data_IF_231729947618
#
_entry.id   IF_231729947618
#
_cell.length_a   1.000
_cell.length_b   1.000
_cell.length_c   1.000
_cell.angle_alpha   90.00
_cell.angle_beta   90.00
_cell.angle_gamma   90.00
#
_symmetry.space_group_name_H-M   'P 1'
#
loop_
_entity.id
_entity.type
_entity.pdbx_description
1 polymer ?
#
# COMPACT_ATOMS: atom_id res chain seq x y z
N UNK A 1 -8.61 -0.11 -20.93
CA UNK A 1 -7.63 0.78 -20.72
C UNK A 1 -6.76 1.15 -19.40
N UNK A 2 -5.50 0.58 -18.99
CA UNK A 2 -5.07 1.05 -17.87
C UNK A 2 -5.30 2.00 -17.34
N UNK A 3 -5.97 1.49 -16.15
CA UNK A 3 -5.77 2.40 -14.86
C UNK A 3 -4.47 3.39 -14.77
N UNK A 4 -4.03 4.67 -15.15
CA UNK A 4 -2.99 4.76 -15.00
C UNK A 4 -2.23 5.52 -13.00
N UNK A 5 -1.92 4.50 -12.48
CA UNK A 5 -1.75 4.22 -11.36
C UNK A 5 -0.01 4.93 -11.41
N UNK A 6 0.32 5.29 -12.61
CA UNK A 6 1.93 5.59 -12.23
C UNK A 6 1.92 7.43 -12.75
N UNK A 7 0.93 7.95 -13.00
CA UNK A 7 0.50 9.62 -12.75
C UNK A 7 1.56 9.64 -11.16
N UNK A 8 2.27 10.73 -11.20
CA UNK A 8 2.77 11.31 -9.49
C UNK A 8 1.84 12.51 -9.87
N UNK A 9 0.84 12.65 -8.86
CA UNK A 9 -0.13 14.29 -8.84
C UNK A 9 0.96 14.96 -8.87
N UNK A 10 0.76 16.40 -9.50
CA UNK A 10 1.40 17.61 -9.50
C UNK A 10 1.39 18.11 -7.56
N UNK A 11 0.15 17.71 -7.33
CA UNK A 11 -0.57 17.93 -6.03
C UNK A 11 0.00 17.30 -5.18
N UNK A 12 0.85 15.90 -4.76
CA UNK A 12 1.41 15.26 -3.94
C UNK A 12 1.69 16.24 -2.75
N UNK A 13 2.62 17.24 -3.27
CA UNK A 13 3.28 18.30 -2.25
C UNK A 13 2.42 19.15 -1.08
N UNK A 14 1.15 19.11 -1.75
CA UNK A 14 -0.10 19.73 -0.73
C UNK A 14 -1.01 18.96 0.34
N UNK A 15 -1.35 17.74 -0.09
CA UNK A 15 -1.66 16.53 -0.20
C UNK A 15 -1.34 15.52 1.24
N UNK A 16 -2.35 15.36 2.08
CA UNK A 16 -2.26 14.18 2.88
C UNK A 16 -1.86 12.94 2.10
N UNK A 17 -0.93 11.68 3.08
CA UNK A 17 -1.08 10.60 2.81
C UNK A 17 -2.71 9.95 2.53
N UNK A 18 -3.44 10.25 3.62
CA UNK A 18 -4.78 9.67 3.86
C UNK A 18 -5.43 10.61 2.58
N UNK A 19 -5.29 11.77 2.39
CA UNK A 19 -6.27 12.57 1.52
C UNK A 19 -5.67 11.66 -0.24
N UNK A 20 -4.61 11.13 -0.61
CA UNK A 20 -4.49 10.90 -1.69
C UNK A 20 -4.97 9.22 -1.66
N UNK A 21 -4.84 8.26 -0.67
CA UNK A 21 -5.24 6.97 -0.44
C UNK A 21 -6.51 7.08 -0.73
N UNK A 22 -7.46 7.84 -0.25
CA UNK A 22 -8.80 8.21 -0.69
C UNK A 22 -9.51 8.77 -2.02
N UNK A 23 -8.61 9.18 -2.60
CA UNK A 23 -8.73 10.06 -4.10
C UNK A 23 -8.72 8.57 -4.93
N UNK A 24 -7.53 7.44 -4.95
CA UNK A 24 -6.71 6.57 -5.02
C UNK A 24 -8.25 5.87 -5.13
N UNK A 25 -8.82 5.19 -4.41
CA UNK A 25 -9.99 4.17 -4.29
C UNK A 25 -10.90 5.15 -4.47
N UNK A 26 -11.37 6.40 -4.22
CA UNK A 26 -12.76 6.66 -5.00
C UNK A 26 -12.99 6.54 -6.85
N UNK A 27 -11.35 6.96 -7.09
CA UNK A 27 -10.75 6.24 -8.56
C UNK A 27 -11.52 5.12 -8.98
N UNK A 28 -10.67 4.23 -7.95
CA UNK A 28 -10.84 2.85 -8.63
C UNK A 28 -12.16 2.49 -8.36
N UNK A 29 -13.23 2.62 -7.23
CA UNK A 29 -14.64 2.37 -7.42
C UNK A 29 -15.67 2.44 -8.93
N UNK A 30 -14.87 3.97 -9.13
CA UNK A 30 -15.74 4.33 -10.86
C UNK A 30 -15.68 3.29 -12.13
N UNK A 31 -14.77 2.41 -11.60
CA UNK A 31 -14.29 1.76 -12.66
C UNK A 31 -14.82 0.43 -12.77
N UNK A 32 -14.00 -0.35 -11.10
CA UNK A 32 -14.54 -1.61 -10.99
C UNK A 32 -15.23 -1.87 -10.06
N UNK A 33 -16.27 -3.09 -9.99
CA UNK A 33 -17.04 -3.56 -8.90
C UNK A 33 -16.04 -4.37 -7.58
N UNK A 34 -15.37 -3.07 -6.57
CA UNK A 34 -14.17 -4.04 -5.92
C UNK A 34 -14.49 -2.95 -4.34
N UNK A 35 -15.19 -3.58 -3.06
CA UNK A 35 -15.04 -3.29 -2.20
C UNK A 35 -14.21 -2.60 -1.39
N UNK A 36 -13.83 -1.68 -1.37
CA UNK A 36 -12.91 -0.74 0.07
C UNK A 36 -13.38 -0.54 1.41
N UNK A 37 -12.44 -1.25 2.42
CA UNK A 37 -12.99 -0.99 3.98
C UNK A 37 -10.99 0.33 3.87
N UNK A 38 -11.75 1.20 4.35
CA UNK A 38 -10.64 2.37 4.23
C UNK A 38 -10.95 2.37 6.07
N UNK A 39 -9.68 2.42 7.08
CA UNK A 39 -9.72 2.52 7.97
C UNK A 39 -8.62 3.57 8.79
N UNK A 40 -8.51 4.39 9.08
CA UNK A 40 -7.42 5.21 9.69
C UNK A 40 -7.38 5.51 11.03
N UNK A 41 -6.58 5.39 11.96
CA UNK A 41 -6.51 5.52 13.18
C UNK A 41 -5.31 6.68 13.49
N UNK A 42 -5.52 7.52 14.67
CA UNK A 42 -4.50 8.29 15.07
C UNK A 42 -4.41 9.44 14.46
N UNK A 43 -3.64 10.47 13.95
CA UNK A 43 -3.22 11.67 13.41
C UNK A 43 -2.07 11.46 12.56
N UNK A 44 -2.62 12.50 11.21
CA UNK A 44 -0.81 11.83 10.04
C UNK A 44 0.15 12.51 10.54
N UNK A 45 1.45 12.54 10.88
CA UNK A 45 2.19 13.30 11.32
C UNK A 45 2.76 14.33 9.93
N UNK A 46 3.54 14.83 9.89
CA UNK A 46 4.13 15.55 9.15
C UNK A 46 5.31 14.72 8.18
N UNK A 47 4.72 14.16 7.08
CA UNK A 47 5.24 12.93 6.60
C UNK A 47 6.49 13.64 5.19
N UNK A 48 7.98 13.06 5.65
CA UNK A 48 9.12 13.41 4.89
C UNK A 48 8.28 13.31 2.84
N UNK A 49 8.47 14.05 2.11
CA UNK A 49 8.01 14.00 0.94
C UNK A 49 8.52 12.25 0.39
N UNK A 50 9.62 11.86 0.39
CA UNK A 50 10.07 11.08 -0.44
C UNK A 50 9.52 9.76 0.38
N UNK A 51 9.20 9.62 1.43
CA UNK A 51 8.38 8.35 2.67
C UNK A 51 7.29 8.82 2.39
N UNK A 52 6.43 9.83 2.31
CA UNK A 52 5.23 9.44 1.88
C UNK A 52 4.57 9.53 0.23
N UNK A 53 5.65 9.57 -0.72
CA UNK A 53 5.59 9.05 -1.64
C UNK A 53 5.45 7.56 -2.17
N UNK A 54 6.60 7.07 -1.18
CA UNK A 54 6.88 5.64 -1.30
C UNK A 54 5.54 4.46 -0.21
N UNK A 55 5.25 5.33 0.60
CA UNK A 55 3.79 4.65 1.16
C UNK A 55 2.97 4.70 0.34
N UNK A 56 2.41 5.89 -0.62
CA UNK A 56 1.78 5.99 -1.33
C UNK A 56 1.79 4.83 -2.37
N UNK A 57 2.62 4.85 -2.73
CA UNK A 57 3.14 3.49 -3.58
C UNK A 57 3.12 2.13 -3.37
N UNK A 58 3.27 1.98 -2.27
CA UNK A 58 3.19 0.77 -1.87
C UNK A 58 1.93 0.56 -1.72
N UNK A 59 0.86 0.98 -1.32
CA UNK A 59 -0.17 1.04 -1.37
C UNK A 59 -1.19 0.53 -3.04
N UNK A 60 -0.80 1.32 -3.83
CA UNK A 60 -1.08 1.80 -5.14
C UNK A 60 -1.21 0.02 -6.21
N UNK A 61 0.90 -0.23 -5.26
CA UNK A 61 0.67 -1.40 -6.06
C UNK A 61 0.43 -2.62 -5.34
N UNK A 62 -0.08 -2.80 -4.23
CA UNK A 62 -0.86 -3.32 -3.49
C UNK A 62 -2.21 -3.53 -4.16
N UNK A 63 -2.92 -2.72 -4.46
CA UNK A 63 -4.36 -2.61 -4.83
C UNK A 63 -4.35 -3.03 -6.36
N UNK A 64 -3.30 -2.75 -6.93
CA UNK A 64 -3.31 -2.65 -8.24
C UNK A 64 -2.78 -4.96 -8.61
N UNK A 65 -2.21 -5.31 -7.90
CA UNK A 65 -1.89 -6.47 -7.84
C UNK A 65 -3.73 -7.03 -7.55
N UNK A 66 -3.89 -6.51 -6.15
CA UNK A 66 -4.63 -7.74 -5.62
C UNK A 66 -6.43 -7.24 -6.98
N UNK A 67 -6.33 -6.63 -7.77
CA UNK A 67 -7.38 -6.51 -8.92
C UNK A 67 -7.28 -6.67 -9.89
N UNK A 68 -5.59 -7.11 -10.20
CA UNK A 68 -5.53 -7.55 -11.75
C UNK A 68 -5.09 -9.19 -11.03
N UNK A 69 -4.10 -9.58 -10.72
CA UNK A 69 -3.91 -10.87 -10.44
C UNK A 69 -4.74 -12.24 -9.11
N UNK A 70 -5.15 -11.26 -8.11
CA UNK A 70 -5.78 -12.03 -6.93
C UNK A 70 -7.26 -12.33 -7.35
N UNK A 71 -7.84 -11.45 -8.25
CA UNK A 71 -9.56 -11.47 -8.14
C UNK A 71 -10.42 -11.11 -7.04
N UNK A 72 -9.30 -10.54 -6.61
CA UNK A 72 -10.18 -9.86 -5.47
C UNK A 72 -11.42 -9.14 -5.72
N UNK A 73 -12.43 -9.26 -4.52
CA UNK A 73 -13.59 -8.04 -4.50
C UNK A 73 -13.99 -7.26 -3.62
N UNK A 74 -12.80 -7.49 -2.68
CA UNK A 74 -12.76 -6.50 -1.60
C UNK A 74 -11.20 -6.80 -1.08
N UNK A 75 -10.74 -5.06 -0.69
CA UNK A 75 -9.41 -4.67 -0.37
C UNK A 75 -10.11 -4.17 1.44
N UNK A 76 -9.37 -4.20 1.92
CA UNK A 76 -9.36 -3.68 3.68
C UNK A 76 -7.78 -2.96 3.52
N UNK A 77 -8.17 -1.64 4.07
CA UNK A 77 -6.72 -1.14 4.60
C UNK A 77 -7.23 -0.16 5.69
N UNK A 78 -5.84 -0.66 6.71
CA UNK A 78 -5.87 0.28 8.15
C UNK A 78 -4.82 0.82 8.16
N UNK A 79 -4.29 2.02 8.82
CA UNK A 79 -3.35 2.91 8.85
C UNK A 79 -3.38 3.43 10.31
N UNK A 80 -2.44 3.25 11.19
CA UNK A 80 -2.26 3.54 12.46
C UNK A 80 -1.11 4.45 12.84
N UNK A 81 -1.62 5.69 12.83
CA UNK A 81 -0.30 6.70 13.16
C UNK A 81 -0.14 6.60 14.40
N UNK A 82 0.75 6.26 15.13
CA UNK A 82 1.27 7.00 16.25
C UNK A 82 2.37 8.03 16.42
N UNK A 83 2.74 8.11 17.62
CA UNK A 83 3.54 9.33 17.72
C UNK A 83 5.40 8.76 17.10
N UNK A 84 5.51 7.73 17.30
CA UNK A 84 6.54 7.26 16.64
C UNK A 84 6.77 5.90 15.86
N UNK A 85 5.34 5.56 15.53
CA UNK A 85 5.29 4.59 14.62
C UNK A 85 3.86 4.70 13.78
N UNK A 86 4.03 4.34 12.80
CA UNK A 86 3.40 4.08 11.69
C UNK A 86 3.17 2.27 11.17
N UNK A 87 1.96 2.14 11.17
CA UNK A 87 1.13 0.57 10.83
C UNK A 87 0.68 0.52 9.50
N UNK A 88 0.99 -0.12 8.75
CA UNK A 88 0.13 -0.29 7.66
C UNK A 88 -0.30 -1.39 7.29
N UNK A 89 -1.67 -1.63 7.29
CA UNK A 89 -2.19 -3.43 7.11
C UNK A 89 -3.25 -3.49 5.70
N UNK A 90 -2.47 -4.18 5.14
CA UNK A 90 -3.59 -4.40 3.64
C UNK A 90 -3.94 -6.29 3.60
N UNK A 91 -5.18 -5.96 3.04
CA UNK A 91 -5.80 -7.65 2.72
C UNK A 91 -6.71 -7.61 1.38
N UNK A 92 -6.61 -7.87 0.79
CA UNK A 92 -7.56 -8.78 -0.03
C UNK A 92 -8.06 -9.83 0.14
N UNK A 93 -9.27 -9.99 -0.48
CA UNK A 93 -9.80 -11.31 -0.26
C UNK A 93 -9.66 -12.87 -1.12
N UNK A 94 -9.05 -12.51 -2.41
CA UNK A 94 -8.53 -12.88 -3.71
C UNK A 94 -7.46 -14.43 -3.60
N UNK A 95 -7.14 -14.69 -4.94
CA UNK A 95 -6.79 -15.91 -4.88
C UNK A 95 -5.52 -16.47 -4.13
N UNK A 96 -4.83 -15.48 -3.74
CA UNK A 96 -3.61 -15.19 -3.07
C UNK A 96 -2.34 -16.19 -4.01
N UNK A 97 -1.36 -16.08 -3.42
CA UNK A 97 -0.08 -16.48 -3.78
C UNK A 97 1.09 -16.88 -3.03
N UNK A 98 1.99 -18.16 -3.74
CA UNK A 98 2.81 -18.30 -3.43
C UNK A 98 3.64 -17.29 -3.00
N UNK A 99 4.40 -16.62 -2.09
CA UNK A 99 5.11 -15.33 -2.05
C UNK A 99 6.88 -15.65 -2.14
N UNK A 100 7.22 -17.22 -1.86
CA UNK A 100 8.54 -17.18 -2.19
C UNK A 100 8.65 -17.22 -3.24
N UNK A 101 7.79 -18.35 -3.95
CA UNK A 101 7.64 -18.15 -5.72
C UNK A 101 8.18 -17.77 -6.03
N UNK A 102 7.21 -16.13 -6.23
CA UNK A 102 6.91 -14.83 -6.50
C UNK A 102 8.54 -14.20 -6.41
N UNK A 103 9.32 -14.14 -5.35
CA UNK A 103 10.72 -13.67 -4.86
C UNK A 103 11.49 -14.22 -5.93
N UNK A 104 11.87 -15.98 -5.84
CA UNK A 104 12.58 -16.35 -6.90
C UNK A 104 12.53 -16.34 -8.31
N UNK A 105 10.90 -16.20 -8.41
CA UNK A 105 11.02 -15.99 -10.06
C UNK A 105 9.58 -15.09 -10.42
N UNK A 106 9.79 -13.80 -10.45
CA UNK A 106 8.76 -12.78 -10.64
C UNK A 106 8.29 -12.84 -11.81
N UNK A 107 6.67 -12.87 -12.02
CA UNK A 107 6.14 -13.10 -12.81
C UNK A 107 5.95 -11.15 -13.29
N UNK A 108 6.33 -10.47 -12.40
CA UNK A 108 6.46 -8.99 -12.53
C UNK A 108 7.08 -8.41 -11.75
N UNK A 109 7.62 -6.75 -11.71
CA UNK A 109 8.22 -6.43 -10.34
C UNK A 109 7.23 -5.78 -9.03
N UNK A 110 5.93 -5.82 -9.17
CA UNK A 110 5.06 -5.57 -7.98
C UNK A 110 5.61 -5.55 -6.55
N UNK A 111 5.68 -6.95 -6.26
CA UNK A 111 5.95 -7.18 -4.94
C UNK A 111 7.91 -7.03 -4.45
N UNK A 112 8.27 -7.28 -5.60
CA UNK A 112 9.74 -6.73 -5.08
C UNK A 112 10.15 -4.70 -5.14
N UNK A 113 9.01 -4.32 -5.79
CA UNK A 113 9.04 -3.00 -5.64
C UNK A 113 8.48 -2.42 -4.26
N UNK A 114 7.28 -3.24 -4.09
CA UNK A 114 6.91 -2.96 -2.24
C UNK A 114 7.91 -3.52 -1.71
N UNK A 115 8.74 -4.43 -1.45
CA UNK A 115 9.73 -4.81 -0.30
C UNK A 115 11.17 -3.91 -0.45
N UNK A 116 11.46 -3.75 -1.81
CA UNK A 116 13.00 -2.16 -2.24
C UNK A 116 12.36 -1.14 -1.33
N UNK A 117 10.71 -0.71 -1.66
CA UNK A 117 10.21 0.54 -0.93
C UNK A 117 10.21 0.53 0.28
N UNK A 118 10.12 -0.81 1.19
CA UNK A 118 9.86 -0.77 2.60
C UNK A 118 11.20 -0.90 3.16
N UNK A 119 11.90 -1.61 2.19
CA UNK A 119 13.64 -1.87 2.85
C UNK A 119 14.10 -0.27 2.85
N UNK A 120 13.95 0.12 2.14
CA UNK A 120 14.39 2.08 1.84
C UNK A 120 14.09 2.43 2.82
N UNK A 121 13.25 2.86 3.61
CA UNK A 121 13.06 3.00 4.53
C UNK A 121 13.46 2.81 6.27
N UNK A 122 13.82 1.59 6.08
CA UNK A 122 13.93 0.51 7.57
C UNK A 122 12.57 0.36 7.90
N UNK A 123 11.74 -0.30 6.59
CA UNK A 123 10.58 -0.91 7.59
C UNK A 123 10.27 -2.56 7.70
N UNK A 124 10.06 -2.98 8.50
CA UNK A 124 9.58 -4.63 9.00
C UNK A 124 8.57 -4.75 8.12
N UNK A 125 8.20 -5.86 7.82
CA UNK A 125 7.05 -6.19 7.26
C UNK A 125 6.63 -7.77 7.19
N UNK A 126 5.55 -8.01 7.07
CA UNK A 126 5.54 -9.23 6.87
C UNK A 126 4.12 -9.63 5.39
N UNK A 127 4.64 -10.45 5.08
CA UNK A 127 3.53 -11.13 3.83
C UNK A 127 3.08 -12.44 3.83
N UNK A 128 1.57 -12.74 4.24
CA UNK A 128 0.79 -13.64 4.39
C UNK A 128 0.30 -13.94 3.18
N UNK A 129 -0.17 -14.83 2.76
CA UNK A 129 -0.72 -14.91 1.21
C UNK A 129 -1.37 -16.66 1.16
N UNK A 130 -2.26 -16.99 1.58
CA UNK A 130 -3.16 -18.04 1.52
C UNK A 130 -4.13 -18.49 0.42
N UNK A 131 -3.28 -19.67 -0.81
CA UNK A 131 -3.88 -19.98 -1.84
C UNK A 131 -5.92 -20.48 -1.69
N UNK A 132 -6.46 -19.55 -2.65
CA UNK A 132 -7.98 -19.89 -2.66
C UNK A 132 -7.83 -18.92 -1.81
N UNK A 133 -7.59 -17.82 -1.35
CA UNK A 133 -8.50 -17.98 0.54
C UNK A 133 -8.32 -15.75 0.76
N UNK A 134 -6.83 -15.17 0.87
CA UNK A 134 -6.02 -14.22 0.98
C UNK A 134 -5.04 -13.91 0.76
N UNK A 135 -4.35 -12.33 0.34
CA UNK A 135 -3.07 -11.94 0.63
C UNK A 135 -3.30 -10.77 1.83
N UNK A 136 -2.41 -10.95 2.19
CA UNK A 136 -2.18 -9.72 3.86
C UNK A 136 -0.95 -8.94 3.60
N UNK A 137 -0.59 -7.65 3.60
CA UNK A 137 0.46 -7.46 4.40
C UNK A 137 0.47 -6.54 5.47
N UNK A 138 1.94 -6.76 6.28
CA UNK A 138 1.78 -6.11 7.34
C UNK A 138 2.70 -5.20 7.61
N UNK A 139 2.79 -3.85 8.10
CA UNK A 139 4.45 -3.27 7.61
C UNK A 139 4.34 -2.15 8.72
N UNK A 140 5.34 -2.00 8.98
CA UNK A 140 5.92 -0.91 10.49
C UNK A 140 6.86 -0.44 10.16
N UNK A 141 6.64 0.88 10.33
CA UNK A 141 7.87 1.61 10.21
C UNK A 141 7.72 2.49 11.58
N UNK A 142 9.23 2.38 12.22
CA UNK A 142 9.39 3.54 13.45
C UNK A 142 9.78 5.55 12.64
N UNK A 143 9.01 6.26 13.27
CA UNK A 143 9.04 7.44 12.75
C UNK A 143 9.63 8.25 13.83
N UNK A 144 11.27 8.63 12.98
CA UNK A 144 12.29 9.07 13.42
C UNK A 144 12.27 10.49 12.68
N UNK A 145 13.43 11.56 12.81
CA UNK A 145 13.82 12.59 12.38
C UNK A 145 13.95 12.53 11.01
N UNK A 146 13.86 11.24 10.04
CA UNK A 146 14.04 10.65 8.81
C UNK A 146 13.07 10.41 8.22
N UNK A 147 12.09 10.49 8.73
CA UNK A 147 10.81 10.14 8.41
C UNK A 147 9.47 11.61 8.40
N UNK A 148 10.06 11.90 9.57
CA UNK A 148 9.10 13.16 9.91
C UNK A 148 9.86 14.48 9.76
N UNK A 149 8.78 15.58 9.04
CA UNK A 149 9.26 16.73 8.66
C UNK A 149 9.54 17.89 9.63
N UNK A 150 9.92 16.92 10.45
CA UNK A 150 10.58 18.40 11.95
C UNK A 150 11.11 18.53 11.85
#
# INVERSE_FOLDING_TARGET
RSICFNLMPVTLKNKSLTSLIEESIFNVEQFKDTEFDLNIEGEEPDLLMNFKISLYRIIQEFIHNSLKHSEANKISLTIFFKKDSLHLFLRDNGKGFNFEKQLENPTGNGINNIVSRIKAFEGRFKFTSKLANFTELEIHFLLNNKLNGK
#
